data_IF_644094409605
#
_entry.id   IF_644094409605
#
_cell.length_a   1.000
_cell.length_b   1.000
_cell.length_c   1.000
_cell.angle_alpha   90.00
_cell.angle_beta   90.00
_cell.angle_gamma   90.00
#
_symmetry.space_group_name_H-M   'P 1'
#
loop_
_entity.id
_entity.type
_entity.pdbx_description
1 polymer ?
#
# COMPACT_ATOMS: atom_id res chain seq x y z
N UNK A 1 3.78 -5.68 21.38
CA UNK A 1 4.37 -6.81 20.86
C UNK A 1 5.53 -7.00 21.33
N UNK A 2 6.48 -6.53 21.46
CA UNK A 2 8.41 -6.27 21.97
C UNK A 2 7.90 -6.96 23.16
N UNK A 3 7.17 -6.87 24.55
CA UNK A 3 6.96 -7.39 26.00
C UNK A 3 7.16 -8.34 26.04
N UNK A 4 6.22 -9.27 24.65
CA UNK A 4 5.93 -10.83 24.32
C UNK A 4 7.34 -11.80 23.89
N UNK A 5 8.20 -10.79 23.27
CA UNK A 5 9.46 -11.48 22.66
C UNK A 5 10.53 -11.54 24.02
N UNK A 6 10.30 -10.52 24.47
CA UNK A 6 11.06 -10.24 26.13
C UNK A 6 10.54 -11.36 27.04
N UNK A 7 9.32 -11.70 26.93
CA UNK A 7 9.10 -12.80 28.11
C UNK A 7 8.98 -14.42 27.20
N UNK A 8 10.01 -14.41 26.36
CA UNK A 8 10.30 -15.82 25.95
C UNK A 8 9.12 -16.37 24.75
N UNK A 9 8.01 -15.60 24.33
CA UNK A 9 6.91 -15.89 23.77
C UNK A 9 7.59 -16.18 22.22
N UNK A 10 7.05 -17.49 21.56
CA UNK A 10 7.87 -17.81 20.73
C UNK A 10 6.19 -17.06 19.42
N UNK A 11 7.07 -17.71 18.28
CA UNK A 11 6.08 -16.94 17.08
C UNK A 11 4.51 -17.00 17.05
N UNK A 12 4.30 -18.37 18.06
CA UNK A 12 2.55 -18.32 17.83
C UNK A 12 1.98 -17.34 19.17
N UNK A 13 2.66 -16.97 20.15
CA UNK A 13 2.53 -15.85 21.24
C UNK A 13 1.99 -14.41 20.12
N UNK A 14 2.90 -14.24 19.36
CA UNK A 14 3.30 -12.85 18.62
C UNK A 14 1.58 -12.88 18.16
N UNK A 15 1.40 -13.90 17.32
CA UNK A 15 -0.05 -14.14 16.26
C UNK A 15 -1.12 -13.93 17.33
N UNK A 16 -1.09 -14.70 18.28
CA UNK A 16 -2.19 -14.79 19.59
C UNK A 16 -2.59 -13.31 20.19
N UNK A 17 -1.69 -12.69 20.18
CA UNK A 17 -1.48 -11.19 21.11
C UNK A 17 -1.63 -9.75 20.33
N UNK A 18 -1.81 -10.36 18.38
CA UNK A 18 -1.75 -9.30 17.64
C UNK A 18 -3.14 -9.89 17.18
N UNK A 19 -3.89 -10.92 17.42
CA UNK A 19 -5.67 -11.27 17.26
C UNK A 19 -6.07 -10.51 18.01
N UNK A 20 -5.93 -11.01 19.54
CA UNK A 20 -6.16 -10.10 20.54
C UNK A 20 -6.67 -8.84 20.46
N UNK A 21 -5.28 -8.24 20.15
CA UNK A 21 -5.73 -6.79 20.03
C UNK A 21 -6.30 -6.27 18.88
N UNK A 22 -6.57 -6.96 17.95
CA UNK A 22 -7.12 -6.87 16.84
C UNK A 22 -8.72 -7.25 17.41
N UNK A 23 -9.29 -7.99 17.70
CA UNK A 23 -10.13 -8.54 18.78
C UNK A 23 -10.66 -7.38 19.86
N UNK A 24 -10.41 -6.60 20.67
CA UNK A 24 -10.24 -5.63 21.30
C UNK A 24 -10.62 -4.34 20.73
N UNK A 25 -9.83 -4.07 19.76
CA UNK A 25 -9.75 -3.12 19.09
C UNK A 25 -11.56 -2.56 17.72
N UNK A 26 -12.00 -3.99 17.54
CA UNK A 26 -13.39 -4.13 16.88
C UNK A 26 -13.99 -4.45 18.12
N UNK A 27 -14.07 -4.61 19.28
CA UNK A 27 -14.98 -4.87 20.20
C UNK A 27 -15.42 -3.17 20.62
N UNK A 28 -13.93 -2.28 20.79
CA UNK A 28 -14.11 -1.08 21.24
C UNK A 28 -14.59 -0.02 20.08
N UNK A 29 -14.31 -0.49 19.55
CA UNK A 29 -14.99 0.97 18.23
C UNK A 29 -16.66 0.40 17.89
N UNK A 30 -17.18 -1.04 18.04
CA UNK A 30 -18.76 -1.44 18.20
C UNK A 30 -19.42 -0.47 19.75
N UNK A 31 -18.50 -0.85 20.84
CA UNK A 31 -18.99 -0.18 22.38
C UNK A 31 -19.30 1.28 21.78
N UNK A 32 -18.41 1.89 21.05
CA UNK A 32 -18.29 3.50 20.87
C UNK A 32 -19.67 3.94 20.24
N UNK A 33 -19.83 3.03 18.82
CA UNK A 33 -20.40 3.38 17.78
C UNK A 33 -21.58 3.24 18.39
N UNK A 34 -22.37 2.11 18.72
CA UNK A 34 -23.33 1.62 19.31
C UNK A 34 -23.97 3.11 20.69
N UNK A 35 -23.20 3.06 21.46
CA UNK A 35 -23.52 4.30 22.31
C UNK A 35 -23.61 5.81 21.75
N UNK A 36 -22.85 6.10 20.59
CA UNK A 36 -22.98 7.60 19.82
C UNK A 36 -23.97 7.79 19.00
N UNK A 37 -24.28 6.39 18.22
CA UNK A 37 -24.61 6.53 16.67
C UNK A 37 -26.15 6.41 17.01
N UNK A 38 -27.12 7.26 16.21
CA UNK A 38 -28.14 7.49 16.31
C UNK A 38 -28.98 6.60 14.94
N UNK A 39 -28.08 5.61 14.75
CA UNK A 39 -28.63 4.63 13.47
C UNK A 39 -29.25 3.74 14.19
N UNK A 40 -30.50 3.71 13.72
CA UNK A 40 -31.00 1.91 14.29
C UNK A 40 -30.83 1.18 13.03
N UNK A 41 -30.22 0.07 13.91
CA UNK A 41 -30.11 -1.24 12.10
C UNK A 41 -31.61 -1.67 12.09
N UNK A 42 -32.03 -1.82 11.38
CA UNK A 42 -33.16 -1.64 11.00
C UNK A 42 -33.11 -3.42 10.28
N UNK A 43 -32.88 -4.70 10.87
CA UNK A 43 -32.32 -6.00 9.96
C UNK A 43 -33.56 -5.89 8.93
N UNK A 44 -34.46 -5.58 8.82
CA UNK A 44 -35.79 -6.05 8.25
C UNK A 44 -35.29 -5.49 6.86
N UNK A 45 -34.36 -4.61 6.66
CA UNK A 45 -34.34 -3.37 5.26
C UNK A 45 -33.66 -4.14 4.46
N UNK A 46 -34.24 -5.17 3.83
CA UNK A 46 -33.16 -6.07 2.69
C UNK A 46 -33.37 -5.86 1.37
N UNK A 47 -33.01 -4.83 0.74
CA UNK A 47 -33.17 -4.58 -0.52
C UNK A 47 -32.27 -4.98 -1.92
N UNK A 48 -32.64 -6.07 -2.38
CA UNK A 48 -32.02 -7.05 -3.00
C UNK A 48 -31.07 -5.88 -4.53
N UNK A 49 -32.03 -4.44 -4.81
CA UNK A 49 -31.21 -4.10 -5.73
C UNK A 49 -30.11 -2.92 -5.53
N UNK A 50 -29.98 -2.48 -3.93
CA UNK A 50 -29.23 -2.29 -3.38
C UNK A 50 -27.72 -3.24 -2.82
N UNK A 51 -28.22 -4.13 -2.87
CA UNK A 51 -26.94 -5.12 -2.43
C UNK A 51 -26.33 -5.52 -4.06
N UNK A 52 -27.42 -5.87 -5.07
CA UNK A 52 -26.72 -5.95 -6.44
C UNK A 52 -25.80 -5.11 -6.37
N UNK A 53 -26.05 -3.52 -6.72
CA UNK A 53 -24.88 -2.05 -6.38
C UNK A 53 -23.80 -2.29 -5.69
N UNK A 54 -24.19 -2.26 -4.26
CA UNK A 54 -22.63 -2.28 -3.60
C UNK A 54 -22.02 -3.88 -3.96
N UNK A 55 -22.35 -4.82 -4.41
CA UNK A 55 -21.55 -6.11 -4.69
C UNK A 55 -20.81 -6.05 -5.67
N UNK A 56 -21.82 -5.27 -6.80
CA UNK A 56 -21.02 -4.58 -8.15
C UNK A 56 -19.59 -3.72 -7.65
N UNK A 57 -19.72 -2.72 -7.23
CA UNK A 57 -18.60 -1.87 -6.94
C UNK A 57 -17.78 -3.00 -5.94
N UNK A 58 -18.08 -3.49 -5.24
CA UNK A 58 -17.50 -3.98 -4.02
C UNK A 58 -16.21 -5.06 -4.47
N UNK A 59 -17.15 -5.81 -5.68
CA UNK A 59 -15.77 -6.86 -6.55
C UNK A 59 -15.42 -6.00 -7.43
N UNK A 60 -15.11 -5.02 -8.12
CA UNK A 60 -14.11 -4.05 -8.38
C UNK A 60 -12.79 -3.60 -7.62
N UNK A 61 -13.06 -2.91 -6.43
CA UNK A 61 -12.77 -2.75 -5.40
C UNK A 61 -11.95 -3.90 -5.16
N UNK A 62 -12.20 -5.40 -4.60
CA UNK A 62 -11.94 -6.31 -4.04
C UNK A 62 -10.30 -6.66 -5.38
N UNK A 63 -11.05 -6.59 -6.45
CA UNK A 63 -9.92 -7.30 -7.51
C UNK A 63 -8.65 -6.35 -7.76
N UNK A 64 -8.77 -4.94 -7.35
CA UNK A 64 -7.87 -4.06 -7.25
C UNK A 64 -6.68 -4.10 -6.37
N UNK A 65 -7.52 -4.22 -5.00
CA UNK A 65 -6.77 -4.99 -3.76
C UNK A 65 -5.87 -6.23 -4.23
N UNK A 66 -6.89 -7.09 -4.72
CA UNK A 66 -6.06 -8.43 -5.11
C UNK A 66 -4.75 -8.01 -6.14
N UNK A 67 -5.09 -7.58 -6.76
CA UNK A 67 -4.26 -7.11 -7.61
C UNK A 67 -2.61 -6.38 -7.23
N UNK A 68 -3.08 -5.24 -6.59
CA UNK A 68 -1.92 -4.95 -5.67
C UNK A 68 -1.17 -5.87 -4.65
N UNK A 69 -1.96 -6.81 -4.10
CA UNK A 69 -1.47 -7.92 -3.04
C UNK A 69 -0.45 -8.58 -4.16
N UNK A 70 -0.72 -9.09 -4.99
CA UNK A 70 0.04 -9.62 -6.24
C UNK A 70 1.50 -9.06 -6.12
N UNK A 71 1.18 -7.71 -6.68
CA UNK A 71 2.32 -7.62 -7.02
C UNK A 71 3.96 -7.52 -6.04
N UNK A 72 3.47 -7.30 -4.75
CA UNK A 72 3.94 -7.50 -3.47
C UNK A 72 4.36 -8.13 -2.67
N UNK A 73 2.84 -9.12 -2.68
CA UNK A 73 3.00 -10.61 -1.91
C UNK A 73 3.65 -11.86 -2.27
N UNK A 74 3.63 -11.69 -4.15
CA UNK A 74 3.70 -12.72 -4.58
C UNK A 74 5.49 -12.36 -4.88
N UNK A 75 6.08 -11.53 -4.59
CA UNK A 75 7.27 -11.26 -4.85
C UNK A 75 8.45 -11.72 -3.58
N UNK A 76 8.61 -12.66 -2.74
CA UNK A 76 8.72 -12.80 -1.59
C UNK A 76 9.53 -14.92 -2.14
N UNK A 77 7.70 -14.75 -2.95
CA UNK A 77 7.73 -16.42 -3.35
C UNK A 77 8.36 -17.18 -4.45
N UNK A 78 8.32 -15.66 -5.38
CA UNK A 78 8.84 -15.99 -6.01
C UNK A 78 10.81 -15.92 -5.81
N UNK A 79 11.11 -15.13 -5.55
CA UNK A 79 12.40 -15.20 -5.14
C UNK A 79 12.90 -16.75 -4.06
N UNK A 80 11.86 -17.62 -3.36
CA UNK A 80 12.26 -18.42 -2.64
C UNK A 80 12.71 -19.50 -3.82
N UNK A 81 11.81 -19.59 -4.68
CA UNK A 81 12.76 -20.54 -5.46
C UNK A 81 13.35 -20.25 -6.46
N UNK A 82 14.39 -19.08 -6.69
CA UNK A 82 15.51 -18.68 -7.15
C UNK A 82 16.61 -18.81 -6.43
N UNK A 83 16.23 -17.89 -4.79
CA UNK A 83 17.75 -16.92 -4.69
C UNK A 83 17.90 -17.43 -3.13
N UNK A 84 18.69 -17.31 -2.37
CA UNK A 84 18.38 -17.88 -0.75
C UNK A 84 17.61 -16.89 0.55
N UNK A 85 17.64 -17.42 1.72
CA UNK A 85 16.57 -16.60 2.24
C UNK A 85 17.34 -15.47 2.92
N UNK A 86 18.31 -15.14 2.78
CA UNK A 86 19.28 -13.45 2.98
C UNK A 86 18.42 -12.50 1.97
N UNK A 87 18.33 -13.17 0.36
CA UNK A 87 17.88 -12.27 -0.69
C UNK A 87 16.22 -11.76 -0.47
N UNK A 88 15.57 -12.84 0.08
CA UNK A 88 14.39 -12.34 0.73
C UNK A 88 14.15 -11.45 2.41
N UNK A 89 14.94 -11.28 2.32
CA UNK A 89 15.66 -10.84 4.26
C UNK A 89 15.37 -8.83 3.60
N UNK A 90 16.87 -8.76 2.26
CA UNK A 90 16.97 -7.71 1.40
C UNK A 90 15.65 -7.20 1.18
N UNK A 91 14.75 -8.10 0.17
CA UNK A 91 13.58 -7.26 -0.40
C UNK A 91 12.23 -7.28 0.51
N UNK A 92 12.41 -7.73 1.70
CA UNK A 92 11.18 -7.59 2.81
C UNK A 92 11.28 -6.07 3.13
N UNK A 93 13.07 -5.72 3.76
CA UNK A 93 13.45 -5.04 4.05
C UNK A 93 13.54 -3.50 3.09
N UNK A 94 13.50 -3.72 1.83
CA UNK A 94 13.28 -2.87 0.92
C UNK A 94 11.59 -2.48 0.91
N UNK A 95 10.93 -3.24 0.50
CA UNK A 95 9.40 -3.18 0.82
C UNK A 95 8.88 -2.28 2.35
N UNK A 96 9.75 -3.08 3.51
CA UNK A 96 9.07 -2.23 4.37
C UNK A 96 9.54 -0.58 4.26
N UNK A 97 11.11 -0.03 3.78
CA UNK A 97 11.13 1.20 3.60
C UNK A 97 10.30 1.90 2.91
N UNK A 98 9.59 1.39 1.45
CA UNK A 98 8.65 1.44 0.79
C UNK A 98 7.61 2.21 1.40
N UNK A 99 7.20 1.28 2.08
CA UNK A 99 5.54 1.15 3.09
C UNK A 99 5.98 2.30 3.86
N UNK A 100 6.93 2.93 4.51
CA UNK A 100 7.03 3.86 5.51
C UNK A 100 6.86 5.12 4.49
N UNK A 101 7.42 5.26 3.32
CA UNK A 101 6.92 6.29 2.58
C UNK A 101 5.58 6.43 1.77
N UNK A 102 5.49 5.21 2.01
CA UNK A 102 3.34 5.16 1.38
C UNK A 102 2.92 5.78 2.29
N UNK A 103 3.05 5.32 3.74
CA UNK A 103 2.00 6.08 5.31
C UNK A 103 2.61 7.54 5.10
N UNK A 104 3.46 8.25 4.73
CA UNK A 104 3.85 9.56 4.89
C UNK A 104 2.69 10.10 4.01
N UNK A 105 2.63 9.87 2.76
CA UNK A 105 1.76 10.01 1.91
C UNK A 105 0.51 10.21 1.97
N UNK A 106 0.07 8.94 2.21
CA UNK A 106 -1.47 8.37 2.73
C UNK A 106 -1.54 9.30 3.65
N UNK A 107 -0.77 10.12 4.98
CA UNK A 107 -1.57 10.31 6.21
C UNK A 107 -1.56 11.80 5.27
N UNK A 108 -1.09 12.53 4.12
CA UNK A 108 -1.13 13.90 3.88
C UNK A 108 -2.79 13.53 3.27
N UNK A 109 -3.04 12.84 2.31
CA UNK A 109 -4.26 12.35 1.31
C UNK A 109 -5.58 11.65 2.45
N UNK A 110 -5.24 11.18 3.51
CA UNK A 110 -6.43 10.90 4.25
C UNK A 110 -6.95 12.78 4.82
N UNK A 111 -6.19 13.78 5.24
CA UNK A 111 -6.26 14.92 5.82
C UNK A 111 -7.17 15.62 5.11
N UNK A 112 -7.06 15.30 3.72
CA UNK A 112 -7.71 15.70 2.29
C UNK A 112 -8.94 15.01 2.12
N UNK A 113 -8.66 13.91 2.51
CA UNK A 113 -10.32 13.08 2.09
C UNK A 113 -12.26 13.66 2.05
N UNK A 114 -12.35 14.54 3.35
CA UNK A 114 -13.49 14.60 3.58
C UNK A 114 -13.67 16.29 2.71
N UNK A 115 -12.69 16.85 2.54
CA UNK A 115 -12.52 17.84 1.57
C UNK A 115 -12.90 17.43 0.18
N UNK A 116 -12.10 16.43 -0.62
CA UNK A 116 -12.41 15.79 -1.75
C UNK A 116 -13.74 15.41 -2.15
N UNK A 117 -14.40 14.58 -1.22
CA UNK A 117 -15.62 13.79 -0.67
C UNK A 117 -16.52 15.03 -1.39
N UNK A 118 -16.57 15.96 -0.31
CA UNK A 118 -17.46 17.03 -0.62
C UNK A 118 -17.27 17.78 -1.94
N UNK A 119 -16.26 17.87 -2.54
CA UNK A 119 -16.27 19.06 -4.38
C UNK A 119 -16.53 17.75 -4.70
N UNK A 120 -17.13 16.19 -4.81
CA UNK A 120 -17.17 15.45 -5.97
C UNK A 120 -18.63 15.55 -5.67
N UNK A 121 -19.11 15.18 -4.45
CA UNK A 121 -20.58 15.58 -4.09
C UNK A 121 -21.11 16.93 -5.06
N UNK A 122 -20.37 17.96 -4.76
CA UNK A 122 -20.70 18.97 -5.47
C UNK A 122 -20.42 19.22 -7.06
N UNK A 123 -19.69 18.11 -7.73
CA UNK A 123 -19.90 17.81 -9.27
C UNK A 123 -18.89 19.19 -9.66
N UNK A 124 -18.00 19.70 -8.79
CA UNK A 124 -16.95 20.88 -9.21
C UNK A 124 -15.82 19.95 -9.92
N UNK A 125 -15.73 19.55 -10.68
CA UNK A 125 -13.87 18.88 -11.23
C UNK A 125 -12.71 20.29 -11.42
N UNK A 126 -12.99 21.10 -11.40
CA UNK A 126 -12.55 22.37 -11.28
C UNK A 126 -11.55 22.34 -10.09
N UNK A 127 -12.43 22.38 -8.93
CA UNK A 127 -11.91 22.57 -7.64
C UNK A 127 -10.84 21.11 -7.55
N UNK A 128 -11.43 20.44 -7.81
CA UNK A 128 -10.64 18.78 -7.90
C UNK A 128 -9.74 19.08 -8.22
N UNK A 129 -9.30 19.32 -9.88
CA UNK A 129 -8.11 19.26 -9.99
C UNK A 129 -7.12 20.11 -9.46
N UNK A 130 -7.77 21.62 -9.32
CA UNK A 130 -6.28 22.29 -8.79
C UNK A 130 -6.71 22.20 -7.05
N UNK A 131 -6.98 21.21 -6.76
CA UNK A 131 -6.60 20.76 -5.11
C UNK A 131 -5.85 19.14 -5.59
N UNK A 132 -5.90 18.75 -6.63
CA UNK A 132 -4.88 17.71 -6.60
C UNK A 132 -3.42 17.58 -7.10
N UNK A 133 -3.24 19.01 -7.74
CA UNK A 133 -2.09 19.82 -8.31
C UNK A 133 -1.27 20.23 -6.87
N UNK A 134 -2.19 21.06 -6.07
CA UNK A 134 -1.90 21.47 -4.97
C UNK A 134 -1.32 20.65 -4.10
N UNK A 135 -1.98 19.51 -4.19
CA UNK A 135 -1.73 18.36 -2.92
C UNK A 135 -0.34 17.50 -3.81
N UNK A 136 -0.40 16.85 -4.90
CA UNK A 136 0.49 16.59 -5.62
C UNK A 136 2.01 17.16 -5.38
N UNK A 137 1.41 18.64 -5.80
CA UNK A 137 3.01 18.98 -5.63
C UNK A 137 3.65 19.24 -3.95
N UNK A 138 2.85 19.47 -3.02
CA UNK A 138 3.60 19.19 -1.94
C UNK A 138 3.94 17.98 -1.40
N UNK A 139 3.27 16.67 -1.92
CA UNK A 139 3.92 15.23 -1.53
C UNK A 139 5.09 15.21 -2.60
N UNK A 140 5.14 15.67 -4.01
CA UNK A 140 6.24 16.21 -4.24
C UNK A 140 7.50 15.99 -3.94
N UNK A 141 7.40 17.34 -3.18
CA UNK A 141 8.58 17.77 -2.01
C UNK A 141 8.62 16.92 -1.24
N UNK A 142 7.58 16.30 -0.19
CA UNK A 142 7.86 15.81 0.56
C UNK A 142 8.81 14.35 0.17
N UNK A 143 8.25 13.36 -0.70
CA UNK A 143 8.44 12.58 -1.42
C UNK A 143 10.42 12.33 -1.87
N UNK A 144 10.22 13.99 -2.35
CA UNK A 144 11.64 14.46 -3.31
C UNK A 144 12.58 14.47 -1.79
N UNK A 145 12.28 15.29 -0.83
CA UNK A 145 13.30 15.05 0.54
C UNK A 145 13.19 13.61 1.30
N UNK A 146 12.57 13.14 1.31
CA UNK A 146 12.39 11.53 1.72
C UNK A 146 13.53 10.74 0.41
N UNK A 147 14.00 10.68 -0.82
CA UNK A 147 14.27 9.59 -1.66
C UNK A 147 15.47 10.99 -1.78
N UNK A 148 16.24 12.09 -2.02
CA UNK A 148 17.35 12.41 -2.06
C UNK A 148 17.49 12.61 -0.65
N UNK A 149 17.13 12.72 0.60
CA UNK A 149 18.02 12.15 1.86
C UNK A 149 18.78 10.92 1.51
N UNK A 150 17.48 9.92 1.41
CA UNK A 150 17.68 8.61 0.96
C UNK A 150 19.10 8.34 -0.39
N UNK A 151 19.13 8.75 -1.38
CA UNK A 151 19.99 8.72 -1.90
C UNK A 151 21.39 9.00 -1.30
N UNK A 152 21.57 10.42 -0.54
CA UNK A 152 23.20 11.03 0.15
C UNK A 152 22.77 9.98 1.01
N UNK A 153 22.59 9.61 1.85
CA UNK A 153 23.00 8.83 3.39
C UNK A 153 22.43 7.43 3.16
N UNK A 154 21.83 7.07 2.33
CA UNK A 154 20.67 5.71 2.59
C UNK A 154 21.85 4.34 2.36
N UNK A 155 22.60 4.60 1.57
CA UNK A 155 24.33 3.52 1.54
C UNK A 155 24.61 3.61 3.33
N UNK A 156 25.17 4.62 3.54
CA UNK A 156 25.72 4.32 4.83
C UNK A 156 25.00 3.95 6.28
N UNK A 157 23.53 4.96 5.96
CA UNK A 157 22.18 4.09 6.79
C UNK A 157 22.57 2.53 7.07
N UNK A 158 22.28 2.49 5.95
CA UNK A 158 21.92 0.69 5.71
C UNK A 158 23.14 0.35 5.97
N UNK A 159 24.29 0.45 6.02
CA UNK A 159 25.66 -0.19 5.96
C UNK A 159 25.40 -0.34 7.65
N UNK A 160 25.15 1.02 8.38
CA UNK A 160 25.58 1.08 10.15
C UNK A 160 24.08 0.48 10.71
N UNK A 161 22.99 0.44 10.08
CA UNK A 161 21.84 -0.21 10.23
C UNK A 161 21.98 -2.20 10.17
N UNK A 162 22.41 -2.58 9.46
CA UNK A 162 22.23 -4.14 8.90
C UNK A 162 23.22 -4.88 8.45
N UNK A 163 24.64 -3.83 8.80
CA UNK A 163 25.99 -4.10 8.35
C UNK A 163 26.37 -4.44 6.44
N UNK A 164 27.42 -4.67 6.27
CA UNK A 164 27.98 -4.43 5.09
C UNK A 164 27.35 -5.86 4.26
N UNK A 165 26.85 -6.74 5.11
CA UNK A 165 26.53 -7.97 3.89
C UNK A 165 24.90 -7.79 3.47
N UNK A 166 24.31 -6.91 3.54
CA UNK A 166 22.79 -6.06 3.49
C UNK A 166 23.09 -5.25 2.47
N UNK A 167 24.42 -4.57 1.95
CA UNK A 167 24.15 -3.36 0.79
C UNK A 167 23.56 -3.65 -0.16
N UNK A 168 23.18 -4.55 -0.42
CA UNK A 168 21.77 -4.30 -1.75
C UNK A 168 20.82 -4.28 -1.54
N UNK A 169 20.31 -3.88 -0.31
CA UNK A 169 18.74 -3.12 0.21
C UNK A 169 19.03 -1.55 -0.50
N UNK A 170 20.03 -1.05 -0.49
CA UNK A 170 19.94 0.02 -0.71
C UNK A 170 19.94 0.35 -2.34
N UNK A 171 19.94 -0.39 -3.14
CA UNK A 171 19.47 -0.20 -4.36
C UNK A 171 18.10 -1.15 -4.52
N UNK A 172 18.34 -1.88 -3.61
CA UNK A 172 16.40 -2.74 -4.13
C UNK A 172 15.34 -1.84 -3.22
N UNK A 173 15.84 -0.72 -2.26
CA UNK A 173 14.73 0.25 -1.92
C UNK A 173 15.13 1.29 -2.60
N UNK A 174 15.63 1.89 -3.43
CA UNK A 174 16.13 2.71 -4.27
C UNK A 174 15.15 2.51 -5.62
N UNK A 175 14.81 1.43 -5.99
CA UNK A 175 14.22 0.93 -7.25
C UNK A 175 12.80 0.81 -6.72
N UNK A 176 12.37 0.17 -5.32
CA UNK A 176 10.67 0.14 -5.16
C UNK A 176 10.21 1.57 -4.71
N UNK A 177 11.41 2.55 -4.12
CA UNK A 177 10.52 3.95 -3.78
C UNK A 177 10.44 4.68 -5.09
N UNK A 178 11.52 4.35 -5.91
CA UNK A 178 11.25 5.29 -7.25
C UNK A 178 10.06 5.50 -7.68
N UNK A 179 9.12 4.77 -8.27
CA UNK A 179 8.03 4.69 -8.73
C UNK A 179 6.81 5.11 -7.81
N UNK A 180 6.80 5.43 -6.63
CA UNK A 180 6.34 6.48 -5.31
C UNK A 180 6.31 8.13 -5.95
N UNK A 181 7.01 8.50 -6.85
CA UNK A 181 7.01 9.81 -6.83
C UNK A 181 6.05 10.17 -8.06
N UNK A 182 5.47 9.22 -9.04
CA UNK A 182 4.38 9.30 -9.37
C UNK A 182 2.94 8.80 -9.00
N UNK A 183 2.98 7.65 -8.33
CA UNK A 183 1.89 7.05 -7.93
C UNK A 183 1.56 7.91 -6.83
N UNK A 184 2.32 8.27 -5.77
CA UNK A 184 1.48 8.84 -4.66
C UNK A 184 0.79 10.40 -4.87
N UNK A 185 1.48 10.84 -5.74
CA UNK A 185 1.08 12.69 -6.41
C UNK A 185 -0.60 11.96 -6.76
N UNK A 186 -0.80 11.32 -7.42
CA UNK A 186 -1.63 10.79 -7.89
C UNK A 186 -3.36 10.53 -7.25
N UNK A 187 -3.11 10.05 -5.76
CA UNK A 187 -3.68 9.11 -5.69
C UNK A 187 -5.15 10.26 -5.05
N UNK A 188 -5.14 11.52 -5.42
CA UNK A 188 -6.15 12.46 -5.04
C UNK A 188 -7.16 11.64 -6.47
N UNK A 189 -6.25 11.67 -7.69
CA UNK A 189 -7.27 11.14 -8.77
C UNK A 189 -8.01 10.08 -8.62
N UNK A 190 -7.26 8.96 -7.77
CA UNK A 190 -7.38 7.49 -7.70
C UNK A 190 -8.95 7.28 -7.19
N UNK A 191 -9.27 8.57 -5.90
CA UNK A 191 -10.03 8.42 -5.03
C UNK A 191 -11.50 8.94 -6.37
N UNK A 192 -11.01 9.73 -7.04
CA UNK A 192 -11.96 10.34 -8.22
C UNK A 192 -12.64 9.92 -8.83
N UNK A 193 -11.45 8.73 -9.59
CA UNK A 193 -12.18 7.45 -10.14
C UNK A 193 -12.99 7.20 -9.54
N UNK A 194 -12.59 6.51 -8.50
CA UNK A 194 -13.46 5.47 -7.75
C UNK A 194 -14.77 5.94 -7.43
N UNK A 195 -15.19 7.81 -7.20
CA UNK A 195 -16.12 7.93 -6.48
C UNK A 195 -17.24 8.41 -8.14
N UNK A 196 -16.57 8.49 -9.18
CA UNK A 196 -17.31 8.87 -10.64
C UNK A 196 -17.79 7.15 -11.14
N UNK A 197 -17.27 5.97 -10.31
CA UNK A 197 -18.19 4.84 -10.72
C UNK A 197 -17.30 4.00 -11.47
N UNK A 198 -15.83 4.61 -12.30
CA UNK A 198 -15.18 4.22 -13.02
C UNK A 198 -14.12 3.18 -12.88
N UNK A 199 -14.27 2.50 -11.68
CA UNK A 199 -13.91 1.11 -10.83
C UNK A 199 -13.06 0.36 -11.55
N UNK A 200 -14.36 0.06 -12.41
CA UNK A 200 -14.10 -1.28 -13.81
C UNK A 200 -12.81 -0.75 -14.57
N UNK A 201 -12.32 0.24 -15.02
CA UNK A 201 -11.42 0.79 -15.62
C UNK A 201 -10.44 0.72 -15.30
N UNK A 202 -10.54 1.41 -13.54
CA UNK A 202 -8.72 1.04 -12.98
C UNK A 202 -8.38 -0.08 -12.58
N UNK A 203 -9.41 -0.90 -12.02
CA UNK A 203 -9.57 -2.56 -12.08
C UNK A 203 -8.76 -2.96 -12.97
N UNK A 204 -9.16 -3.04 -14.28
CA UNK A 204 -8.50 -3.33 -15.57
C UNK A 204 -7.04 -3.00 -15.69
N UNK A 205 -6.80 -1.47 -15.36
CA UNK A 205 -5.75 -0.75 -15.69
C UNK A 205 -4.57 -2.10 -14.01
N UNK A 206 -4.83 -1.78 -12.94
CA UNK A 206 -4.16 -2.80 -12.04
C UNK A 206 -3.72 -4.49 -12.62
N UNK A 207 -4.66 -4.95 -13.26
CA UNK A 207 -4.71 -6.25 -13.64
C UNK A 207 -4.02 -6.54 -14.54
N UNK A 208 -3.39 -5.30 -15.91
CA UNK A 208 -2.74 -4.98 -16.65
C UNK A 208 -1.41 -4.87 -15.71
N UNK A 209 -1.58 -4.02 -15.15
CA UNK A 209 0.69 -3.86 -14.35
C UNK A 209 0.51 -5.25 -13.40
N UNK A 210 -0.45 -6.06 -13.17
CA UNK A 210 -0.19 -6.96 -11.94
C UNK A 210 0.55 -8.28 -12.94
N UNK A 211 -0.22 -8.83 -14.44
CA UNK A 211 0.17 -9.39 -15.45
C UNK A 211 1.64 -8.91 -15.84
N UNK A 212 2.11 -7.44 -15.87
CA UNK A 212 3.23 -7.16 -16.27
C UNK A 212 4.23 -7.63 -15.91
N UNK A 213 4.26 -7.49 -14.20
CA UNK A 213 4.73 -7.48 -13.04
C UNK A 213 5.11 -9.27 -13.21
N UNK A 214 3.88 -10.26 -13.15
CA UNK A 214 4.10 -11.36 -12.85
C UNK A 214 5.26 -11.90 -14.11
N UNK A 215 4.90 -11.43 -15.42
CA UNK A 215 5.93 -12.19 -16.78
C UNK A 215 7.29 -11.50 -16.40
N UNK A 216 7.20 -10.30 -16.02
CA UNK A 216 8.97 -10.00 -15.89
C UNK A 216 9.50 -10.03 -14.42
N UNK A 217 8.99 -10.50 -13.77
CA UNK A 217 9.43 -11.18 -12.44
C UNK A 217 10.33 -12.17 -12.61
N UNK A 218 9.89 -13.31 -13.03
CA UNK A 218 10.32 -14.96 -13.18
C UNK A 218 12.07 -14.64 -14.08
N UNK A 219 11.39 -13.84 -15.63
CA UNK A 219 12.89 -13.68 -16.12
C UNK A 219 14.05 -12.84 -15.03
N UNK A 220 13.51 -11.85 -14.80
CA UNK A 220 14.36 -10.96 -14.44
C UNK A 220 15.11 -11.62 -13.18
N UNK A 221 14.12 -12.19 -12.19
CA UNK A 221 14.24 -12.85 -10.87
C UNK A 221 15.76 -13.93 -10.86
N UNK A 222 15.32 -14.50 -12.45
CA UNK A 222 16.45 -15.49 -12.81
C UNK A 222 18.03 -15.10 -13.34
N UNK A 223 18.02 -14.25 -14.21
CA UNK A 223 19.11 -13.36 -14.59
C UNK A 223 19.39 -12.56 -13.53
N UNK A 224 19.12 -11.55 -12.86
CA UNK A 224 19.23 -10.80 -11.72
C UNK A 224 19.34 -10.80 -10.05
N UNK A 225 18.64 -12.04 -9.73
CA UNK A 225 18.18 -12.09 -8.47
C UNK A 225 17.57 -11.42 -7.65
N UNK A 226 17.75 -10.75 -6.55
CA UNK A 226 16.62 -9.95 -5.89
C UNK A 226 16.45 -8.47 -6.49
N UNK A 227 17.72 -7.79 -7.19
CA UNK A 227 17.85 -6.97 -7.96
C UNK A 227 16.71 -6.73 -8.93
N UNK A 228 16.62 -7.62 -9.67
CA UNK A 228 15.56 -8.26 -11.28
C UNK A 228 14.68 -8.17 -10.42
N UNK A 229 14.28 -8.84 -9.17
CA UNK A 229 12.62 -8.51 -9.12
C UNK A 229 12.49 -7.47 -8.34
N UNK A 230 13.28 -6.51 -7.61
CA UNK A 230 13.40 -4.73 -7.57
C UNK A 230 12.56 -4.25 -8.92
N UNK A 231 13.52 -4.74 -10.09
CA UNK A 231 13.27 -3.80 -10.97
C UNK A 231 12.00 -4.39 -11.77
N UNK A 232 11.92 -5.17 -11.83
CA UNK A 232 10.25 -5.73 -12.01
C UNK A 232 8.84 -4.59 -11.55
N UNK A 233 9.30 -4.78 -9.84
CA UNK A 233 8.35 -3.94 -9.22
C UNK A 233 8.25 -2.34 -9.95
N UNK A 234 9.47 -2.13 -10.30
CA UNK A 234 9.73 -0.31 -10.49
C UNK A 234 8.95 -0.16 -12.16
N UNK A 235 8.78 -1.60 -12.39
CA UNK A 235 8.28 -1.42 -14.08
C UNK A 235 6.37 -1.56 -14.54
N UNK A 236 5.85 -1.92 -13.23
CA UNK A 236 4.67 -2.48 -13.27
C UNK A 236 3.79 -1.27 -12.28
#
# INVERSE_FOLDING_TARGET
>A
MSACLLLGGGLFSLVIVNSIAGILIIVFKLSILGRHSLLSIQWSFWDKSMLKTVMGFSIWVTIIQLAQRCIFNIAPSILAVYATSASITVLGIAICLEGYTFSFANAINGMFLPKVSRMIAENDRKKILELMVRIGRIQIYIIGAICGGFLCIGRDFINLWLGDAFSEVYVCSLMIILPSFMQLPQEIGNTTIIADGKVKQQAIAYIVMAAVNLILAFPLTYIFGVSGLCFSIMLS
#
